data_IF_347192667736
#
_entry.id   IF_347192667736
#
_cell.length_a   1.000
_cell.length_b   1.000
_cell.length_c   1.000
_cell.angle_alpha   90.00
_cell.angle_beta   90.00
_cell.angle_gamma   90.00
#
_symmetry.space_group_name_H-M   'P 1'
#
loop_
_entity.id
_entity.type
_entity.pdbx_description
1 polymer ?
#
# COMPACT_ATOMS: atom_id res chain seq x y z
N UNK A 1 7.95 -12.17 48.41
CA UNK A 1 5.97 -11.05 48.34
C UNK A 1 6.36 -10.25 47.21
N UNK A 2 6.14 -11.02 45.90
CA UNK A 2 6.05 -9.48 44.88
C UNK A 2 4.91 -8.76 45.42
N UNK A 3 4.90 -7.46 45.78
CA UNK A 3 3.92 -6.54 45.99
C UNK A 3 2.73 -5.65 45.12
N UNK A 4 2.03 -5.61 45.47
CA UNK A 4 0.46 -5.48 44.97
C UNK A 4 0.53 -4.56 43.73
N UNK A 5 0.28 -5.14 42.52
CA UNK A 5 0.29 -4.30 41.35
C UNK A 5 -0.97 -3.32 41.17
N UNK A 6 -0.77 -2.43 41.68
CA UNK A 6 -1.72 -1.21 41.52
C UNK A 6 -1.73 -1.12 39.83
N UNK A 7 -2.81 -1.68 39.40
CA UNK A 7 -3.45 -1.63 37.60
C UNK A 7 -4.16 -0.12 37.82
N UNK A 8 -3.69 0.83 37.29
CA UNK A 8 -5.30 1.90 37.36
C UNK A 8 -5.94 1.59 35.53
N UNK A 9 -7.20 1.25 36.11
CA UNK A 9 -8.32 1.00 35.62
C UNK A 9 -9.40 2.34 34.59
N UNK A 10 -9.03 3.35 35.08
CA UNK A 10 -9.50 4.75 35.11
C UNK A 10 -8.86 5.47 33.69
N UNK A 11 -7.71 5.26 33.66
CA UNK A 11 -7.16 5.80 32.30
C UNK A 11 -6.54 4.87 31.58
N UNK A 12 -6.39 5.07 30.17
CA UNK A 12 -5.48 4.62 28.87
C UNK A 12 -4.00 5.17 29.66
N UNK A 13 -3.08 4.30 29.29
CA UNK A 13 -1.78 4.60 29.10
C UNK A 13 -1.78 5.54 28.38
N UNK A 14 -0.41 6.93 29.19
CA UNK A 14 0.13 7.65 27.77
C UNK A 14 1.29 6.55 26.75
N UNK A 15 0.48 6.79 25.53
CA UNK A 15 1.61 5.81 25.45
C UNK A 15 2.56 6.48 23.86
N UNK A 16 3.77 6.34 23.45
CA UNK A 16 4.20 7.63 22.75
C UNK A 16 3.77 6.85 21.09
N UNK A 17 3.27 7.50 20.27
CA UNK A 17 2.76 6.99 19.54
C UNK A 17 3.59 7.78 18.12
N UNK A 18 4.81 8.28 18.38
CA UNK A 18 5.81 8.91 17.01
C UNK A 18 5.98 7.63 16.00
N UNK A 19 6.63 6.17 16.41
CA UNK A 19 7.25 4.87 15.91
C UNK A 19 5.75 4.30 15.13
N UNK A 20 4.39 4.19 15.95
CA UNK A 20 3.36 3.98 15.35
C UNK A 20 2.58 4.72 14.02
N UNK A 21 2.56 5.84 14.38
CA UNK A 21 2.31 6.86 13.29
C UNK A 21 3.22 6.28 11.66
N UNK A 22 4.70 6.64 12.00
CA UNK A 22 4.96 6.26 10.87
C UNK A 22 5.72 5.14 10.21
N UNK A 23 5.23 3.98 11.07
CA UNK A 23 4.86 2.61 10.29
C UNK A 23 3.51 2.07 9.74
N UNK A 24 2.66 3.41 10.25
CA UNK A 24 1.37 3.11 9.93
C UNK A 24 0.94 4.04 8.15
N UNK A 25 1.58 5.18 8.29
CA UNK A 25 1.80 5.82 7.10
C UNK A 25 2.71 5.19 6.20
N UNK A 26 4.04 4.72 6.20
CA UNK A 26 4.40 3.65 5.04
C UNK A 26 3.68 2.31 5.09
N UNK A 27 2.84 2.03 6.19
CA UNK A 27 2.26 0.73 5.59
C UNK A 27 1.01 0.88 4.75
N UNK A 28 0.51 2.43 4.82
CA UNK A 28 -0.78 2.98 3.80
C UNK A 28 -0.12 2.75 2.24
N UNK A 29 1.29 4.33 2.35
CA UNK A 29 2.09 4.74 1.49
C UNK A 29 2.41 2.92 0.61
N UNK A 30 2.69 2.13 0.93
CA UNK A 30 3.10 0.82 0.33
C UNK A 30 1.63 -0.34 0.04
N UNK A 31 1.07 -0.01 0.57
CA UNK A 31 -0.89 -0.58 0.00
C UNK A 31 -1.10 0.21 -0.74
N UNK A 32 -1.15 1.48 -0.89
CA UNK A 32 -1.68 2.08 -2.08
C UNK A 32 -0.87 2.54 -3.66
N UNK A 33 0.67 2.40 -3.68
CA UNK A 33 1.37 2.00 -4.47
C UNK A 33 1.43 0.51 -5.12
N UNK A 34 1.72 0.32 -3.83
CA UNK A 34 1.88 -1.53 -4.32
C UNK A 34 0.30 -2.06 -5.00
N UNK A 35 -0.35 -1.67 -4.98
CA UNK A 35 -1.43 -2.17 -5.01
C UNK A 35 -2.28 -1.97 -6.86
N UNK A 36 -1.63 -0.68 -6.76
CA UNK A 36 -1.65 0.01 -7.90
C UNK A 36 -1.08 -0.67 -8.88
N UNK A 37 0.64 -0.76 -8.53
CA UNK A 37 1.31 -1.56 -9.36
C UNK A 37 0.95 -3.05 -9.75
N UNK A 38 0.58 -3.67 -8.75
CA UNK A 38 0.04 -4.97 -9.22
C UNK A 38 -0.84 -4.87 -10.51
N UNK A 39 -2.07 -4.23 -9.98
CA UNK A 39 -2.97 -4.04 -10.79
C UNK A 39 -2.79 -3.34 -12.36
N UNK A 40 -1.58 -2.05 -12.45
CA UNK A 40 -1.13 -1.77 -13.98
C UNK A 40 -0.23 -2.92 -14.50
N UNK A 41 0.32 -3.78 -13.87
CA UNK A 41 1.56 -5.12 -14.15
C UNK A 41 0.23 -6.34 -15.10
N UNK A 42 -0.85 -7.04 -14.25
CA UNK A 42 -1.89 -6.84 -15.03
C UNK A 42 -2.04 -6.94 -16.07
N UNK A 43 -2.64 -5.63 -15.91
CA UNK A 43 -3.37 -5.01 -17.00
C UNK A 43 -2.40 -5.32 -18.38
N UNK A 44 -1.43 -4.49 -17.98
CA UNK A 44 0.04 -5.04 -19.11
C UNK A 44 0.34 -6.33 -19.77
N UNK A 45 0.14 -7.30 -18.65
CA UNK A 45 0.09 -8.39 -19.13
C UNK A 45 -0.77 -9.59 -19.73
N UNK A 46 -2.20 -8.98 -19.53
CA UNK A 46 -3.33 -9.50 -20.16
C UNK A 46 -3.21 -8.81 -21.68
N UNK A 47 -2.48 -7.50 -22.01
CA UNK A 47 -2.76 -7.18 -23.46
C UNK A 47 -1.03 -7.72 -24.00
N UNK A 48 -0.33 -7.73 -23.94
CA UNK A 48 0.63 -8.13 -23.99
C UNK A 48 0.60 -9.84 -24.41
N UNK A 49 0.31 -10.67 -23.74
CA UNK A 49 0.23 -12.00 -23.28
C UNK A 49 -1.17 -12.37 -23.72
N UNK A 50 -2.02 -12.61 -23.37
CA UNK A 50 -3.58 -12.83 -23.47
C UNK A 50 -4.05 -12.56 -24.82
N UNK A 51 -3.75 -10.93 -25.16
CA UNK A 51 -4.85 -9.98 -26.54
C UNK A 51 -3.41 -10.39 -27.69
N UNK A 52 -2.22 -11.01 -27.09
CA UNK A 52 -1.07 -10.89 -28.33
C UNK A 52 -0.89 -9.74 -28.86
N UNK A 53 -0.77 -8.27 -28.33
CA UNK A 53 -0.47 -7.43 -28.99
C UNK A 53 1.25 -7.08 -28.99
N UNK A 54 1.99 -8.02 -28.01
CA UNK A 54 3.48 -7.36 -28.07
C UNK A 54 3.89 -6.87 -27.28
N UNK A 55 5.44 -6.63 -26.81
CA UNK A 55 5.76 -6.18 -25.74
C UNK A 55 5.46 -4.88 -25.68
N UNK A 56 5.68 -3.89 -26.66
CA UNK A 56 5.04 -2.39 -26.85
C UNK A 56 4.38 -2.17 -25.85
N UNK A 57 3.29 -2.74 -26.60
CA UNK A 57 1.55 -2.53 -26.16
C UNK A 57 1.73 -2.50 -24.86
N UNK A 58 2.54 -3.94 -24.18
CA UNK A 58 2.11 -4.02 -22.65
C UNK A 58 2.57 -3.06 -22.07
N UNK A 59 4.13 -2.92 -22.37
CA UNK A 59 4.18 -1.71 -21.64
C UNK A 59 3.86 -0.30 -21.46
N UNK A 60 3.28 -0.06 -22.72
CA UNK A 60 2.49 1.14 -23.01
C UNK A 60 1.12 1.30 -22.05
N UNK A 61 0.34 0.06 -21.96
CA UNK A 61 -0.52 -0.38 -20.88
C UNK A 61 -0.65 -0.35 -19.86
N UNK A 62 0.62 -0.66 -19.07
CA UNK A 62 1.18 -0.97 -17.53
C UNK A 62 1.43 0.89 -17.42
N UNK A 63 2.39 1.49 -18.33
CA UNK A 63 2.66 3.35 -18.15
C UNK A 63 1.25 3.63 -17.88
N UNK A 64 0.37 4.09 -19.18
CA UNK A 64 -0.63 4.54 -18.80
C UNK A 64 -1.32 4.27 -17.74
N UNK A 65 -1.64 2.86 -17.31
CA UNK A 65 -2.70 2.52 -16.54
C UNK A 65 -1.41 2.91 -15.11
N UNK A 66 -0.50 3.44 -15.01
CA UNK A 66 0.06 3.88 -13.95
C UNK A 66 0.09 5.27 -13.69
N UNK A 67 -0.29 5.92 -14.87
CA UNK A 67 -0.61 7.17 -14.88
C UNK A 67 -2.04 8.08 -14.51
N UNK A 68 -2.42 7.26 -15.16
CA UNK A 68 -4.28 7.08 -14.92
C UNK A 68 -4.52 7.04 -13.31
N UNK A 69 -3.46 5.94 -12.74
CA UNK A 69 -3.85 5.33 -10.84
C UNK A 69 -3.40 6.24 -10.40
N UNK A 70 -2.01 6.56 -10.41
CA UNK A 70 -1.78 7.99 -10.10
C UNK A 70 -2.24 9.43 -10.30
N UNK A 71 -2.85 9.48 -11.19
CA UNK A 71 -3.96 10.73 -10.86
C UNK A 71 -5.26 10.61 -10.66
N UNK A 72 -5.30 9.66 -10.48
CA UNK A 72 -7.03 9.08 -9.59
C UNK A 72 -6.58 8.97 -7.94
N UNK A 73 -5.35 8.79 -7.55
CA UNK A 73 -4.92 8.41 -6.50
C UNK A 73 -4.49 9.47 -5.65
N UNK A 74 -3.75 10.95 -6.43
CA UNK A 74 -3.51 11.98 -5.61
C UNK A 74 -4.36 12.85 -5.40
#
# INVERSE_FOLDING_TARGET
MAGEVKIDLSHAAEMDYPEHEKTYGLFIALFKWGSLGIVALLLGMMVGLIMGSGVIASVLTFVVVLVVGYLALR
#
